data_IF_005033452844
#
_entry.id   IF_005033452844
#
_cell.length_a   1.000
_cell.length_b   1.000
_cell.length_c   1.000
_cell.angle_alpha   90.00
_cell.angle_beta   90.00
_cell.angle_gamma   90.00
#
_symmetry.space_group_name_H-M   'P 1'
#
loop_
_entity.id
_entity.type
_entity.pdbx_description
1 polymer ?
#
# COMPACT_ATOMS: atom_id res chain seq x y z
N UNK A 1 15.26 -1.66 -79.87
CA UNK A 1 15.00 -2.27 -78.50
C UNK A 1 14.81 -1.62 -77.13
N UNK A 2 14.76 -0.37 -77.39
CA UNK A 2 13.97 0.45 -76.44
C UNK A 2 12.31 0.40 -76.10
N UNK A 3 11.28 0.14 -76.96
CA UNK A 3 10.08 0.19 -77.04
C UNK A 3 9.63 -1.19 -75.72
N UNK A 4 10.18 -1.87 -75.53
CA UNK A 4 9.94 -3.13 -75.12
C UNK A 4 9.80 -3.05 -73.31
N UNK A 5 10.59 -2.57 -73.15
CA UNK A 5 11.40 -2.03 -71.88
C UNK A 5 10.45 -1.14 -70.96
N UNK A 6 9.56 -0.19 -71.52
CA UNK A 6 8.98 0.81 -70.95
C UNK A 6 7.28 0.11 -70.50
N UNK A 7 7.24 -0.78 -71.33
CA UNK A 7 6.02 -2.04 -71.16
C UNK A 7 5.51 -3.27 -70.12
N UNK A 8 6.84 -3.36 -69.40
CA UNK A 8 7.26 -4.41 -68.57
C UNK A 8 7.28 -3.15 -67.61
N UNK A 9 8.02 -1.92 -67.35
CA UNK A 9 8.07 -0.92 -66.25
C UNK A 9 6.13 -0.63 -65.64
N UNK A 10 5.34 -0.31 -67.02
CA UNK A 10 4.34 -0.09 -66.46
C UNK A 10 3.21 -1.48 -66.11
N UNK A 11 3.85 -2.38 -66.50
CA UNK A 11 2.45 -3.64 -65.82
C UNK A 11 3.28 -3.65 -64.48
N UNK A 12 4.70 -3.93 -64.51
CA UNK A 12 4.88 -4.42 -63.20
C UNK A 12 4.05 -3.10 -62.06
N UNK A 13 4.07 -1.71 -62.44
CA UNK A 13 3.25 -0.90 -61.47
C UNK A 13 1.81 -0.69 -61.05
N UNK A 14 1.40 -1.20 -62.03
CA UNK A 14 -0.11 -1.54 -61.94
C UNK A 14 -0.09 -2.99 -61.13
N UNK A 15 0.81 -3.78 -61.28
CA UNK A 15 0.04 -4.63 -60.82
C UNK A 15 0.81 -4.62 -58.27
N UNK A 16 1.48 -3.63 -58.68
CA UNK A 16 1.98 -3.33 -57.19
C UNK A 16 1.01 -2.44 -56.42
N UNK A 17 0.51 -1.63 -57.61
CA UNK A 17 -0.78 -0.70 -56.83
C UNK A 17 -1.99 -1.28 -56.88
N UNK A 18 -2.57 -2.55 -57.51
CA UNK A 18 -3.21 -3.35 -57.73
C UNK A 18 -3.31 -4.10 -56.03
N UNK A 19 -2.04 -4.75 -55.89
CA UNK A 19 -1.86 -5.61 -54.78
C UNK A 19 -1.82 -4.53 -53.50
N UNK A 20 -1.72 -3.15 -53.50
CA UNK A 20 -1.75 -2.35 -52.31
C UNK A 20 -3.07 -1.90 -52.04
N UNK A 21 -4.03 -1.85 -53.37
CA UNK A 21 -5.33 -1.56 -53.05
C UNK A 21 -6.77 -2.88 -52.62
N UNK A 22 -5.76 -4.30 -52.74
CA UNK A 22 -6.17 -5.24 -52.19
C UNK A 22 -5.91 -5.43 -50.48
N UNK A 23 -4.74 -4.89 -50.02
CA UNK A 23 -3.91 -5.31 -48.52
C UNK A 23 -5.23 -3.56 -47.98
N UNK A 24 -5.61 -2.31 -48.83
CA UNK A 24 -5.81 -1.61 -48.03
C UNK A 24 -7.15 -2.50 -48.05
N UNK A 25 -7.99 -2.76 -49.14
CA UNK A 25 -9.58 -3.38 -48.87
C UNK A 25 -9.36 -4.47 -48.16
N UNK A 26 -8.77 -5.28 -48.00
CA UNK A 26 -8.42 -6.62 -46.87
C UNK A 26 -8.88 -5.48 -45.36
N UNK A 27 -8.03 -4.72 -45.14
CA UNK A 27 -7.72 -4.14 -43.93
C UNK A 27 -9.00 -3.22 -43.67
N UNK A 28 -9.72 -2.65 -44.76
CA UNK A 28 -10.85 -1.81 -44.44
C UNK A 28 -12.49 -3.13 -43.77
N UNK A 29 -12.00 -4.40 -45.00
CA UNK A 29 -12.87 -5.22 -44.53
C UNK A 29 -12.82 -5.86 -42.90
N UNK A 30 -11.73 -5.78 -42.37
CA UNK A 30 -11.67 -6.40 -41.37
C UNK A 30 -12.30 -5.66 -40.43
N UNK A 31 -11.77 -4.46 -40.48
CA UNK A 31 -12.01 -3.22 -39.33
C UNK A 31 -13.37 -2.82 -39.70
N UNK A 32 -14.16 -3.18 -40.64
CA UNK A 32 -15.76 -3.21 -40.62
C UNK A 32 -16.44 -4.43 -39.86
N UNK A 33 -15.90 -5.50 -40.05
CA UNK A 33 -16.35 -6.81 -39.56
C UNK A 33 -16.29 -6.85 -38.52
N UNK A 34 -15.43 -6.03 -37.52
CA UNK A 34 -15.27 -6.01 -36.00
C UNK A 34 -16.01 -5.02 -35.47
N UNK A 35 -16.26 -3.63 -36.11
CA UNK A 35 -17.12 -3.28 -35.96
C UNK A 35 -18.94 -3.25 -35.72
N UNK A 36 -19.16 -4.34 -36.89
CA UNK A 36 -20.54 -5.15 -37.14
C UNK A 36 -20.62 -6.04 -35.87
N UNK A 37 -19.57 -6.69 -35.43
CA UNK A 37 -20.09 -7.85 -34.09
C UNK A 37 -19.95 -6.98 -32.92
N UNK A 38 -19.37 -5.81 -32.51
CA UNK A 38 -19.47 -5.35 -32.06
C UNK A 38 -21.17 -4.84 -31.58
N UNK A 39 -21.69 -3.54 -32.46
CA UNK A 39 -22.94 -3.39 -32.60
C UNK A 39 -23.85 -4.33 -32.38
N UNK A 40 -23.63 -6.09 -32.78
CA UNK A 40 -24.59 -7.10 -32.49
C UNK A 40 -24.69 -7.26 -31.29
N UNK A 41 -23.40 -7.35 -30.51
CA UNK A 41 -23.41 -7.51 -28.90
C UNK A 41 -24.21 -6.59 -28.39
N UNK A 42 -23.86 -5.45 -28.59
CA UNK A 42 -24.70 -4.23 -27.77
C UNK A 42 -26.14 -4.41 -28.15
N UNK A 43 -26.28 -4.59 -29.63
CA UNK A 43 -28.20 -4.63 -29.18
C UNK A 43 -28.41 -5.46 -28.71
N UNK A 44 -27.92 -7.05 -28.66
CA UNK A 44 -28.47 -7.94 -27.79
C UNK A 44 -28.44 -7.70 -26.38
N UNK A 45 -27.43 -6.84 -26.25
CA UNK A 45 -27.15 -6.14 -24.70
C UNK A 45 -29.12 -5.10 -24.26
N UNK A 46 -29.27 -4.35 -25.20
CA UNK A 46 -30.24 -3.66 -25.20
C UNK A 46 -31.43 -4.30 -24.67
N UNK A 47 -31.32 -4.96 -25.82
CA UNK A 47 -32.56 -6.75 -25.90
C UNK A 47 -32.79 -6.94 -24.42
N UNK A 48 -31.57 -7.84 -24.16
CA UNK A 48 -32.15 -7.94 -22.35
C UNK A 48 -32.20 -7.36 -21.78
N UNK A 49 -31.48 -6.10 -21.96
CA UNK A 49 -32.05 -4.94 -20.33
C UNK A 49 -33.29 -4.66 -20.94
N UNK A 50 -34.03 -4.70 -21.80
CA UNK A 50 -35.86 -4.14 -21.94
C UNK A 50 -36.19 -5.51 -21.40
N UNK A 51 -35.51 -6.34 -21.70
CA UNK A 51 -36.64 -7.82 -21.34
C UNK A 51 -36.79 -8.07 -19.99
N UNK A 52 -35.34 -7.64 -19.12
CA UNK A 52 -35.25 -7.57 -17.50
C UNK A 52 -35.97 -6.28 -17.12
N UNK A 53 -36.21 -4.90 -17.18
CA UNK A 53 -37.21 -3.67 -17.13
C UNK A 53 -38.24 -4.15 -17.26
N UNK A 54 -38.95 -4.95 -18.17
CA UNK A 54 -40.55 -5.05 -18.62
C UNK A 54 -41.15 -6.10 -17.77
N UNK A 55 -40.39 -7.52 -17.52
CA UNK A 55 -40.85 -8.72 -17.45
C UNK A 55 -40.18 -9.04 -16.12
N UNK A 56 -39.40 -8.77 -15.13
CA UNK A 56 -38.93 -9.04 -13.64
C UNK A 56 -39.63 -8.89 -12.89
N UNK A 57 -39.94 -9.46 -11.67
CA UNK A 57 -41.25 -9.74 -10.76
C UNK A 57 -41.01 -8.12 -10.01
N UNK A 58 -40.03 -7.80 -9.49
CA UNK A 58 -39.93 -6.57 -9.00
C UNK A 58 -39.41 -4.97 -9.68
N UNK A 59 -40.10 -4.20 -9.38
CA UNK A 59 -39.61 -2.48 -10.14
C UNK A 59 -38.10 -2.68 -10.05
N UNK A 60 -37.16 -2.32 -11.02
CA UNK A 60 -35.79 -2.39 -10.93
C UNK A 60 -35.10 -1.08 -11.19
N UNK A 61 -33.83 -0.94 -10.61
CA UNK A 61 -33.35 0.72 -10.93
C UNK A 61 -32.57 0.50 -11.77
N UNK A 62 -32.57 1.02 -13.21
CA UNK A 62 -32.01 1.17 -14.22
C UNK A 62 -30.73 1.25 -14.20
N UNK A 63 -30.00 2.26 -13.53
CA UNK A 63 -28.90 2.35 -12.80
C UNK A 63 -28.15 1.51 -12.28
N UNK A 64 -28.80 1.28 -11.03
CA UNK A 64 -27.72 -0.44 -10.48
C UNK A 64 -27.83 -1.55 -11.90
N UNK A 65 -28.58 -1.76 -12.26
CA UNK A 65 -28.74 -2.64 -13.40
C UNK A 65 -27.50 -2.66 -14.13
N UNK A 66 -27.47 -1.13 -15.08
CA UNK A 66 -26.47 -1.09 -15.80
C UNK A 66 -24.99 -0.60 -15.58
N UNK A 67 -24.79 -0.35 -13.84
CA UNK A 67 -23.73 -0.65 -12.93
C UNK A 67 -23.20 -1.90 -12.78
N UNK A 68 -24.04 -2.78 -12.43
CA UNK A 68 -24.03 -4.23 -12.24
C UNK A 68 -23.02 -5.04 -13.78
N UNK A 69 -23.89 -4.32 -14.70
CA UNK A 69 -23.24 -5.06 -15.97
C UNK A 69 -21.96 -4.01 -16.46
N UNK A 70 -21.76 -3.07 -16.13
CA UNK A 70 -20.38 -2.72 -16.19
C UNK A 70 -19.51 -2.85 -15.01
N UNK A 71 -19.72 -3.19 -14.02
CA UNK A 71 -18.78 -3.98 -12.80
C UNK A 71 -18.61 -5.85 -13.39
N UNK A 72 -19.72 -6.38 -14.07
CA UNK A 72 -19.56 -7.89 -14.68
C UNK A 72 -18.38 -7.97 -15.59
N UNK A 73 -18.48 -7.09 -16.64
CA UNK A 73 -17.35 -6.45 -17.56
C UNK A 73 -16.39 -6.31 -17.10
N UNK A 74 -16.19 -5.29 -16.24
CA UNK A 74 -14.78 -5.21 -16.23
C UNK A 74 -13.93 -6.17 -14.93
N UNK A 75 -14.56 -6.95 -14.11
CA UNK A 75 -14.07 -8.29 -13.73
C UNK A 75 -14.05 -9.48 -13.99
N UNK A 76 -14.22 -9.35 -15.45
CA UNK A 76 -13.94 -10.43 -16.43
C UNK A 76 -12.56 -9.90 -17.15
N UNK A 77 -11.90 -8.84 -17.22
CA UNK A 77 -10.75 -8.40 -17.29
C UNK A 77 -9.70 -9.29 -16.20
N UNK A 78 -9.74 -9.00 -15.07
CA UNK A 78 -8.47 -9.14 -14.09
C UNK A 78 -9.18 -9.10 -12.74
N UNK A 79 -8.55 -9.67 -11.74
CA UNK A 79 -9.02 -9.22 -10.05
C UNK A 79 -8.81 -7.52 -9.96
N UNK A 80 -7.78 -6.78 -9.98
CA UNK A 80 -7.52 -5.53 -9.66
C UNK A 80 -8.31 -4.50 -10.30
N UNK A 81 -8.75 -4.68 -12.33
CA UNK A 81 -9.49 -3.90 -12.94
C UNK A 81 -10.96 -3.74 -11.78
N UNK A 82 -11.49 -2.64 -11.57
CA UNK A 82 -12.91 -2.63 -11.47
C UNK A 82 -13.78 -1.11 -11.52
N UNK A 83 -14.86 -1.10 -11.82
CA UNK A 83 -15.61 0.13 -11.96
C UNK A 83 -15.61 0.62 -10.08
N UNK A 84 -15.95 1.86 -10.07
CA UNK A 84 -15.85 2.54 -8.95
C UNK A 84 -17.04 3.74 -9.12
N UNK A 85 -18.00 3.62 -8.20
CA UNK A 85 -18.81 4.41 -7.75
C UNK A 85 -18.55 6.06 -7.28
N UNK A 86 -18.96 7.25 -7.35
CA UNK A 86 -18.85 8.58 -6.99
C UNK A 86 -18.55 8.64 -5.85
N UNK A 87 -18.58 7.81 -4.84
CA UNK A 87 -18.64 7.50 -3.39
C UNK A 87 -16.79 6.92 -3.07
N UNK A 88 -16.93 5.68 -3.84
CA UNK A 88 -16.01 4.80 -3.88
C UNK A 88 -14.42 5.56 -4.33
N UNK A 89 -14.95 6.47 -5.15
CA UNK A 89 -13.45 6.94 -5.79
C UNK A 89 -13.33 8.14 -4.82
N UNK A 90 -14.16 8.80 -4.13
CA UNK A 90 -13.83 9.93 -3.26
C UNK A 90 -12.94 9.25 -2.03
N UNK A 91 -13.42 8.17 -1.38
CA UNK A 91 -12.48 7.21 -0.49
C UNK A 91 -11.26 6.62 -1.12
N UNK A 92 -11.30 6.38 -2.24
CA UNK A 92 -10.11 5.62 -2.90
C UNK A 92 -9.02 7.27 -3.18
N UNK A 93 -9.52 8.30 -3.54
CA UNK A 93 -8.60 9.81 -3.25
C UNK A 93 -8.36 10.52 -1.87
N UNK A 94 -9.37 10.27 -0.83
CA UNK A 94 -9.03 10.44 0.59
C UNK A 94 -8.01 9.50 1.09
N UNK A 95 -7.89 8.12 0.69
CA UNK A 95 -6.85 6.97 1.14
C UNK A 95 -5.28 7.49 0.57
N UNK A 96 -5.67 8.08 -0.98
CA UNK A 96 -4.44 8.01 -1.73
C UNK A 96 -3.40 9.77 -1.01
N UNK A 97 -4.39 10.18 -0.92
CA UNK A 97 -4.12 11.72 -0.37
C UNK A 97 -3.62 11.61 1.43
N UNK A 98 -3.83 10.18 1.94
CA UNK A 98 -3.44 9.81 3.34
C UNK A 98 -4.01 10.76 4.40
N UNK A 99 -5.59 11.82 3.83
CA UNK A 99 -6.49 12.29 4.66
C UNK A 99 -7.86 11.83 4.36
N UNK A 100 -8.31 12.22 5.53
CA UNK A 100 -10.09 12.18 5.24
C UNK A 100 -10.61 13.25 6.50
N UNK A 101 -12.00 13.16 5.59
CA UNK A 101 -12.48 13.99 6.61
C UNK A 101 -13.27 13.43 7.94
N UNK A 102 -13.08 13.60 9.10
CA UNK A 102 -13.79 12.88 10.43
C UNK A 102 -13.76 12.90 11.65
N UNK A 103 -13.91 12.69 12.52
CA UNK A 103 -14.04 12.57 14.44
C UNK A 103 -12.76 12.39 14.73
N UNK A 104 -11.56 11.97 13.71
CA UNK A 104 -10.35 11.05 13.66
C UNK A 104 -10.57 10.32 15.71
N UNK A 105 -11.73 9.13 15.12
CA UNK A 105 -11.40 7.95 16.14
C UNK A 105 -11.08 6.65 15.66
N UNK A 106 -10.63 6.04 16.14
CA UNK A 106 -9.90 4.21 15.78
C UNK A 106 -11.19 3.86 16.38
N UNK A 107 -11.97 2.68 15.98
CA UNK A 107 -12.93 2.12 16.68
C UNK A 107 -12.89 0.49 16.19
N UNK A 108 -13.64 -0.02 16.69
CA UNK A 108 -13.83 -1.45 16.39
C UNK A 108 -15.47 -2.20 16.64
N UNK A 109 -15.58 -3.33 16.59
CA UNK A 109 -16.92 -4.33 17.15
C UNK A 109 -15.72 -4.71 18.27
N UNK A 110 -16.62 -4.45 19.36
CA UNK A 110 -16.38 -5.36 20.72
C UNK A 110 -17.84 -6.18 20.95
N UNK A 111 -17.87 -7.35 21.21
CA UNK A 111 -18.90 -8.27 21.56
C UNK A 111 -20.16 -7.50 20.71
N UNK A 112 -20.45 -7.11 19.49
CA UNK A 112 -21.54 -7.14 18.72
C UNK A 112 -21.44 -5.41 18.60
N UNK A 113 -20.91 -4.81 19.78
CA UNK A 113 -21.05 -3.11 20.15
C UNK A 113 -20.09 -2.31 19.37
N UNK A 114 -20.37 -1.29 18.95
CA UNK A 114 -19.05 -0.53 18.07
C UNK A 114 -18.77 0.18 19.35
N UNK A 115 -17.17 0.24 19.25
CA UNK A 115 -16.62 0.47 20.51
C UNK A 115 -15.52 1.78 20.15
N UNK A 116 -15.27 2.79 21.06
CA UNK A 116 -13.91 3.19 20.71
C UNK A 116 -12.69 2.36 21.24
N UNK A 117 -11.24 2.43 20.34
CA UNK A 117 -10.51 2.04 21.21
C UNK A 117 -9.65 3.08 21.18
N UNK A 118 -9.38 4.44 20.76
CA UNK A 118 -8.64 5.19 20.72
C UNK A 118 -9.58 6.90 19.94
N UNK A 119 -9.58 7.61 20.63
CA UNK A 119 -9.67 9.41 19.76
C UNK A 119 -8.17 9.46 20.08
N UNK A 120 -7.90 10.23 18.15
CA UNK A 120 -6.74 10.70 17.75
C UNK A 120 -6.58 11.76 18.61
N UNK A 121 -5.10 11.88 19.50
CA UNK A 121 -5.13 13.44 20.04
C UNK A 121 -4.98 14.72 18.94
N UNK A 122 -5.96 15.42 19.69
CA UNK A 122 -5.93 16.97 18.96
C UNK A 122 -6.98 16.66 18.05
N UNK A 123 -7.41 15.80 17.77
CA UNK A 123 -8.41 15.83 16.56
C UNK A 123 -9.93 15.86 17.53
N UNK A 124 -11.12 16.42 16.41
CA UNK A 124 -12.10 16.45 17.18
C UNK A 124 -13.17 15.71 17.62
N UNK A 125 -12.98 14.45 17.73
CA UNK A 125 -13.25 13.71 19.08
C UNK A 125 -12.64 13.40 19.96
N UNK A 126 -11.10 14.04 20.47
CA UNK A 126 -10.34 13.89 21.40
C UNK A 126 -11.02 15.41 22.30
N UNK A 127 -11.11 16.18 21.51
CA UNK A 127 -11.25 17.61 21.78
C UNK A 127 -12.82 17.35 22.48
N UNK A 128 -13.53 17.06 22.15
CA UNK A 128 -15.44 16.81 22.66
C UNK A 128 -14.75 16.17 23.57
N UNK A 129 -14.16 15.31 23.80
CA UNK A 129 -14.24 14.44 25.58
C UNK A 129 -14.66 12.81 25.06
N UNK A 130 -14.46 12.20 23.78
CA UNK A 130 -14.62 11.02 23.97
C UNK A 130 -13.13 10.14 24.18
N UNK A 131 -13.55 9.16 24.61
CA UNK A 131 -12.22 8.24 25.58
C UNK A 131 -12.51 6.93 24.80
N UNK A 132 -10.98 6.09 25.08
CA UNK A 132 -11.37 4.75 24.96
C UNK A 132 -12.04 4.18 25.44
N UNK A 133 -12.60 3.11 25.24
CA UNK A 133 -13.93 2.20 26.05
C UNK A 133 -15.11 2.72 25.64
N UNK A 134 -14.99 3.79 25.16
CA UNK A 134 -16.70 4.30 25.04
C UNK A 134 -17.23 3.75 23.52
N UNK A 135 -18.65 3.06 24.25
CA UNK A 135 -19.76 2.21 23.23
C UNK A 135 -20.97 3.21 22.57
N UNK A 136 -20.48 3.30 21.64
CA UNK A 136 -20.67 4.16 20.50
C UNK A 136 -22.82 3.20 20.17
N UNK A 137 -23.64 3.81 20.80
CA UNK A 137 -24.72 3.42 20.61
C UNK A 137 -25.79 3.74 19.84
N UNK A 138 -25.75 5.42 19.20
CA UNK A 138 -26.05 6.00 18.48
C UNK A 138 -25.31 7.04 17.84
N UNK A 139 -25.27 7.17 16.24
CA UNK A 139 -25.13 8.12 15.32
C UNK A 139 -26.16 8.96 14.39
N UNK A 140 -26.05 10.19 15.08
CA UNK A 140 -27.40 11.30 13.89
C UNK A 140 -28.56 10.85 14.99
N UNK A 141 -28.54 10.11 15.86
CA UNK A 141 -30.16 9.70 16.31
C UNK A 141 -30.24 8.16 16.13
N UNK A 142 -29.81 7.37 15.14
CA UNK A 142 -29.84 6.39 13.83
C UNK A 142 -28.97 5.03 15.71
N UNK A 143 -30.02 4.23 16.02
CA UNK A 143 -29.09 3.18 16.15
C UNK A 143 -28.14 2.52 15.80
N UNK A 144 -26.87 1.71 16.16
CA UNK A 144 -25.89 1.18 16.07
C UNK A 144 -26.02 -0.43 15.97
N UNK A 145 -26.97 -0.91 16.67
CA UNK A 145 -26.94 -2.14 17.25
C UNK A 145 -27.32 -3.06 15.96
N UNK A 146 -27.32 -2.84 14.61
CA UNK A 146 -26.90 -3.84 13.52
C UNK A 146 -26.18 -3.11 12.42
N UNK A 147 -25.24 -2.39 12.84
CA UNK A 147 -24.35 -2.14 11.95
C UNK A 147 -23.30 -2.34 12.10
N UNK A 148 -22.54 -2.98 10.29
CA UNK A 148 -21.10 -3.74 10.47
C UNK A 148 -20.18 -2.17 10.97
N UNK A 149 -18.82 -2.51 10.66
CA UNK A 149 -17.86 -1.22 10.97
C UNK A 149 -17.91 -0.22 9.94
N UNK A 150 -18.03 -1.03 8.69
CA UNK A 150 -18.42 -0.20 7.11
C UNK A 150 -19.29 0.70 7.20
N UNK A 151 -20.44 0.60 7.75
CA UNK A 151 -21.67 1.50 8.27
C UNK A 151 -21.40 2.27 8.97
N UNK A 152 -20.55 2.23 10.00
CA UNK A 152 -20.33 3.16 10.87
C UNK A 152 -19.34 3.57 10.92
N UNK A 153 -18.20 3.59 10.08
CA UNK A 153 -17.09 4.40 9.25
C UNK A 153 -18.07 5.71 8.15
N UNK A 154 -18.83 4.93 7.27
CA UNK A 154 -19.97 6.03 6.52
C UNK A 154 -20.36 7.22 7.17
N UNK A 155 -21.21 6.50 8.27
CA UNK A 155 -21.55 7.39 9.16
C UNK A 155 -20.63 8.62 9.74
N UNK A 156 -20.02 8.59 10.38
CA UNK A 156 -18.77 8.85 10.92
C UNK A 156 -17.93 10.16 10.17
N UNK A 157 -17.66 9.21 8.81
CA UNK A 157 -17.30 10.44 7.61
C UNK A 157 -18.21 11.18 7.44
N UNK A 158 -17.75 12.55 6.54
CA UNK A 158 -18.18 13.50 5.75
C UNK A 158 -17.81 14.46 4.98
N UNK A 159 -18.46 15.80 5.02
CA UNK A 159 -17.88 16.88 4.61
C UNK A 159 -17.01 17.59 5.80
N UNK A 160 -15.77 18.09 5.74
CA UNK A 160 -15.09 18.84 6.63
C UNK A 160 -16.28 20.28 6.95
N UNK A 161 -16.42 20.25 8.27
CA UNK A 161 -17.13 21.68 9.05
C UNK A 161 -18.81 20.99 8.97
N UNK A 162 -19.28 19.85 8.62
CA UNK A 162 -20.62 19.05 8.61
C UNK A 162 -20.47 18.45 10.31
N UNK A 163 -21.69 18.70 10.76
CA UNK A 163 -21.42 18.05 12.49
C UNK A 163 -22.25 16.69 12.56
N UNK A 164 -21.74 15.93 12.84
CA UNK A 164 -22.65 14.50 13.44
C UNK A 164 -22.22 14.11 14.83
N UNK A 165 -23.52 13.74 15.39
CA UNK A 165 -23.68 14.16 16.53
C UNK A 165 -23.55 12.15 16.88
N UNK A 166 -22.66 11.71 17.87
CA UNK A 166 -22.57 10.39 18.65
C UNK A 166 -23.17 10.58 19.81
N UNK A 167 -23.72 9.24 20.26
CA UNK A 167 -24.26 9.17 22.03
C UNK A 167 -23.86 7.78 22.30
N UNK A 168 -22.76 7.85 23.47
CA UNK A 168 -21.91 6.63 23.66
C UNK A 168 -22.66 6.36 24.91
N UNK A 169 -22.32 5.54 25.71
CA UNK A 169 -22.17 4.79 27.02
C UNK A 169 -21.01 4.64 27.26
N UNK A 170 -20.60 5.16 28.58
CA UNK A 170 -19.31 4.98 29.05
C UNK A 170 -19.38 4.12 30.42
N UNK A 171 -18.18 2.91 30.68
CA UNK A 171 -18.28 2.56 31.97
C UNK A 171 -18.07 3.92 33.53
N UNK A 172 -19.18 3.63 34.49
CA UNK A 172 -19.27 4.64 35.33
C UNK A 172 -19.72 6.51 34.90
N UNK A 173 -20.29 6.18 33.79
CA UNK A 173 -21.62 7.40 33.88
C UNK A 173 -22.98 6.49 34.26
N UNK A 174 -23.63 7.59 34.58
CA UNK A 174 -25.39 7.09 34.71
C UNK A 174 -25.99 6.86 33.29
N UNK A 175 -25.62 7.83 32.77
CA UNK A 175 -26.93 7.93 31.46
C UNK A 175 -25.66 8.16 30.52
N UNK A 176 -26.35 7.79 29.01
CA UNK A 176 -25.43 8.03 27.85
C UNK A 176 -25.46 9.76 27.71
N UNK A 177 -24.04 10.02 27.28
CA UNK A 177 -23.42 10.74 26.86
C UNK A 177 -23.48 11.34 25.25
N UNK A 178 -24.09 12.54 24.87
CA UNK A 178 -24.06 12.72 23.49
C UNK A 178 -22.90 13.62 22.98
N UNK A 179 -22.41 13.51 22.16
CA UNK A 179 -21.09 14.37 21.58
C UNK A 179 -21.85 15.07 19.99
N UNK A 180 -21.94 16.39 20.25
CA UNK A 180 -22.12 17.12 18.67
C UNK A 180 -20.36 17.71 18.25
N UNK A 181 -19.87 16.41 17.45
CA UNK A 181 -18.39 17.08 16.87
C UNK A 181 -19.03 17.18 15.30
N UNK A 182 -18.11 18.58 15.05
CA UNK A 182 -17.67 19.16 13.68
C UNK A 182 -16.69 18.07 12.98
N UNK A 183 -16.87 17.40 11.92
CA UNK A 183 -15.87 17.01 11.29
C UNK A 183 -14.70 17.56 10.37
N UNK A 184 -13.52 17.26 10.70
CA UNK A 184 -12.49 18.00 10.20
C UNK A 184 -11.69 16.82 9.58
N UNK A 185 -10.26 17.47 8.88
CA UNK A 185 -9.46 16.79 8.41
C UNK A 185 -8.23 15.92 9.10
N UNK A 186 -8.46 15.03 8.87
CA UNK A 186 -7.54 13.79 10.01
C UNK A 186 -6.31 13.50 9.23
N UNK A 187 -5.14 12.86 9.38
CA UNK A 187 -4.18 12.80 8.52
C UNK A 187 -3.69 11.42 9.03
N UNK A 188 -3.17 10.89 8.30
CA UNK A 188 -2.88 9.05 8.72
C UNK A 188 -1.58 9.42 7.96
N UNK A 189 -0.40 9.46 9.27
CA UNK A 189 0.53 9.49 9.02
C UNK A 189 1.13 7.89 8.15
N UNK A 190 1.79 7.87 7.43
CA UNK A 190 1.89 6.48 6.49
C UNK A 190 3.67 5.92 6.61
N UNK A 191 4.28 7.25 7.54
CA UNK A 191 5.56 7.19 8.02
C UNK A 191 5.90 6.97 9.74
N UNK A 192 6.20 5.76 10.15
CA UNK A 192 7.00 5.83 11.33
C UNK A 192 8.55 5.36 11.81
N UNK A 193 9.29 6.33 13.13
CA UNK A 193 10.63 6.36 12.98
C UNK A 193 10.79 5.54 14.21
N UNK A 194 12.11 4.57 15.40
CA UNK A 194 12.70 4.70 15.73
C UNK A 194 14.23 4.55 15.73
N UNK A 195 14.95 5.06 17.45
CA UNK A 195 16.17 4.24 16.80
C UNK A 195 16.02 3.22 18.10
N UNK A 196 17.37 2.24 17.52
CA UNK A 196 17.45 0.96 18.09
C UNK A 196 19.27 0.90 18.27
N UNK A 197 19.52 0.48 19.84
CA UNK A 197 20.83 0.73 19.94
C UNK A 197 21.79 1.77 19.63
N UNK A 198 20.99 3.18 19.62
CA UNK A 198 21.48 4.61 19.34
C UNK A 198 21.88 4.87 18.56
N UNK A 199 22.37 4.06 17.21
CA UNK A 199 22.98 4.13 15.92
C UNK A 199 22.38 3.14 15.09
N UNK A 200 21.61 2.51 15.11
CA UNK A 200 20.47 1.96 13.79
C UNK A 200 19.09 2.53 14.04
N UNK A 201 18.49 3.07 12.93
CA UNK A 201 17.32 3.60 12.79
C UNK A 201 16.45 2.57 11.86
N UNK A 202 15.30 2.85 12.46
CA UNK A 202 13.96 2.25 12.19
C UNK A 202 13.07 2.86 11.67
N UNK A 203 12.60 2.25 10.29
CA UNK A 203 11.54 3.48 9.64
C UNK A 203 10.64 2.50 9.30
N UNK A 204 9.90 2.52 9.19
CA UNK A 204 8.18 1.62 8.49
C UNK A 204 7.55 2.69 8.17
N UNK A 205 6.95 2.26 6.77
CA UNK A 205 6.13 2.66 5.25
C UNK A 205 5.00 1.86 5.76
N UNK A 206 3.86 1.88 5.87
CA UNK A 206 2.04 1.37 6.17
C UNK A 206 2.13 1.57 4.87
N UNK A 207 2.03 2.40 3.99
CA UNK A 207 1.40 2.28 2.62
C UNK A 207 1.90 3.66 1.76
N UNK A 208 1.68 3.68 0.46
CA UNK A 208 2.59 5.05 -0.60
C UNK A 208 1.57 5.79 -0.39
N UNK A 209 1.27 6.87 -0.03
CA UNK A 209 0.06 8.15 -0.04
C UNK A 209 1.23 9.23 -0.37
N UNK A 210 0.44 10.03 -0.98
CA UNK A 210 1.12 11.48 -1.61
C UNK A 210 1.89 12.36 -0.68
N UNK A 211 1.98 12.16 0.72
CA UNK A 211 3.21 12.49 1.53
C UNK A 211 4.13 11.47 1.88
N UNK A 212 4.32 10.70 1.70
CA UNK A 212 4.99 9.09 1.87
C UNK A 212 6.61 9.33 1.77
N UNK A 213 6.76 10.27 0.67
CA UNK A 213 8.40 10.64 0.54
C UNK A 213 8.63 12.01 1.54
N UNK A 214 7.63 13.01 1.69
CA UNK A 214 8.18 13.89 2.42
C UNK A 214 8.60 13.61 4.07
N UNK A 215 7.52 12.48 4.11
CA UNK A 215 7.21 11.88 5.76
C UNK A 215 8.78 11.19 6.08
N UNK A 216 9.21 10.16 4.83
CA UNK A 216 10.33 9.88 4.85
C UNK A 216 10.99 10.48 5.29
N UNK A 217 11.81 11.86 4.46
CA UNK A 217 12.66 12.31 4.95
C UNK A 217 12.79 13.08 5.86
N UNK A 218 11.87 13.54 6.13
CA UNK A 218 11.80 14.14 7.76
C UNK A 218 12.35 13.29 8.70
N UNK A 219 11.38 11.58 8.34
CA UNK A 219 12.39 10.62 9.47
C UNK A 219 13.62 10.58 9.74
N UNK A 220 14.20 10.39 8.47
CA UNK A 220 15.45 9.99 8.30
C UNK A 220 16.23 11.34 9.00
N UNK A 221 16.02 12.90 8.65
CA UNK A 221 16.54 13.85 9.71
C UNK A 221 16.47 13.79 10.79
N UNK A 222 15.35 13.29 11.26
CA UNK A 222 15.04 13.21 12.67
C UNK A 222 16.08 11.87 13.19
N UNK A 223 16.35 11.10 12.27
CA UNK A 223 17.03 9.76 13.40
C UNK A 223 18.59 10.41 12.98
N UNK A 224 18.79 10.71 11.80
CA UNK A 224 20.38 11.34 11.92
C UNK A 224 20.67 13.17 12.45
N UNK A 225 19.93 13.28 13.52
CA UNK A 225 20.22 14.40 13.84
C UNK A 225 20.32 14.04 15.44
N UNK A 226 20.66 12.93 15.80
CA UNK A 226 21.08 12.55 16.98
C UNK A 226 22.47 12.52 17.14
N UNK A 227 23.14 12.78 18.76
CA UNK A 227 24.57 13.04 18.87
C UNK A 227 25.39 11.57 18.50
N UNK A 228 24.47 10.78 18.04
CA UNK A 228 25.97 9.08 17.51
C UNK A 228 25.25 9.58 16.00
N UNK A 229 26.31 9.17 15.06
CA UNK A 229 26.24 8.73 13.70
C UNK A 229 25.55 7.47 13.36
N UNK A 230 24.83 7.72 12.53
CA UNK A 230 23.89 6.73 11.98
C UNK A 230 24.51 5.48 11.58
N UNK A 231 24.53 4.05 12.06
CA UNK A 231 25.53 2.98 11.46
C UNK A 231 24.61 2.08 10.83
N UNK A 232 23.64 1.77 10.64
CA UNK A 232 22.28 0.91 10.45
C UNK A 232 21.44 1.53 10.36
N UNK A 233 20.44 0.68 8.81
CA UNK A 233 19.20 1.52 9.00
C UNK A 233 18.00 0.34 8.53
N UNK A 234 17.23 -0.05 8.69
CA UNK A 234 15.96 -1.09 9.06
C UNK A 234 14.58 0.01 8.33
N UNK A 235 14.65 -0.43 6.73
CA UNK A 235 13.59 -0.11 6.61
C UNK A 235 12.12 -1.02 6.43
N UNK A 236 11.04 -0.83 7.32
CA UNK A 236 10.02 -1.95 7.23
C UNK A 236 8.73 -1.72 6.63
N UNK A 237 8.84 -3.16 5.51
CA UNK A 237 7.80 -2.80 4.48
C UNK A 237 7.14 -3.81 4.52
N UNK A 238 6.76 -4.61 5.84
CA UNK A 238 6.09 -5.74 6.10
C UNK A 238 4.42 -5.04 6.44
N UNK A 239 4.18 -6.42 5.30
CA UNK A 239 2.12 -5.85 5.52
C UNK A 239 1.85 -3.97 5.09
N UNK A 240 2.63 -3.74 4.04
CA UNK A 240 2.38 -2.98 3.15
C UNK A 240 1.61 -3.08 1.76
N UNK A 241 0.25 -2.65 2.02
CA UNK A 241 -0.25 -3.24 0.75
C UNK A 241 -0.12 -2.61 -1.18
N UNK A 242 1.16 -1.25 -0.93
CA UNK A 242 1.70 -0.94 -1.77
C UNK A 242 0.87 0.87 -1.98
N UNK A 243 0.55 0.96 -3.04
CA UNK A 243 -0.01 2.59 -2.83
C UNK A 243 0.57 3.66 -4.44
N UNK A 244 0.73 4.65 -4.46
CA UNK A 244 0.90 5.49 -5.88
C UNK A 244 2.29 4.89 -6.00
N UNK A 245 2.28 4.52 -7.31
CA UNK A 245 3.55 4.38 -8.03
C UNK A 245 4.95 5.36 -8.07
N UNK A 246 4.22 6.75 -7.88
CA UNK A 246 5.06 7.54 -7.97
C UNK A 246 5.68 8.12 -6.73
N UNK A 247 5.05 7.77 -5.78
CA UNK A 247 5.91 7.34 -4.29
C UNK A 247 6.73 6.11 -3.89
N UNK A 248 6.45 5.39 -4.46
CA UNK A 248 7.41 4.23 -4.44
C UNK A 248 8.53 4.32 -5.36
N UNK A 249 8.62 5.05 -6.74
CA UNK A 249 9.99 5.60 -6.98
C UNK A 249 10.55 6.61 -6.06
N UNK A 250 10.07 7.96 -6.15
CA UNK A 250 10.44 8.93 -5.33
C UNK A 250 11.71 8.09 -4.12
N UNK A 251 10.08 8.00 -3.30
CA UNK A 251 10.86 6.42 -1.61
C UNK A 251 12.29 5.79 -1.67
N UNK A 252 12.15 5.17 -3.30
CA UNK A 252 13.68 4.24 -3.55
C UNK A 252 14.92 5.12 -3.87
N UNK A 253 14.22 6.28 -4.65
CA UNK A 253 15.35 7.56 -5.14
C UNK A 253 16.27 7.61 -3.72
N UNK A 254 14.92 8.26 -2.43
CA UNK A 254 16.22 8.95 -1.44
C UNK A 254 16.87 7.83 -1.13
N UNK A 255 17.20 6.23 -1.55
CA UNK A 255 18.35 5.80 -0.97
C UNK A 255 19.33 5.10 -2.40
N UNK A 256 18.98 5.59 -3.61
CA UNK A 256 19.61 5.19 -4.36
C UNK A 256 20.56 6.56 -5.25
N UNK A 257 21.62 6.60 -5.16
CA UNK A 257 22.96 7.21 -6.27
C UNK A 257 22.51 6.91 -7.79
N UNK A 258 21.92 6.36 -7.87
CA UNK A 258 21.65 5.76 -9.71
C UNK A 258 21.32 3.82 -9.82
N UNK A 259 20.98 3.73 -10.93
CA UNK A 259 20.49 2.64 -11.22
C UNK A 259 18.87 2.87 -11.56
N UNK A 260 18.70 1.83 -12.44
CA UNK A 260 17.20 1.76 -12.67
C UNK A 260 16.01 1.27 -11.12
N UNK A 261 14.99 2.39 -10.78
CA UNK A 261 14.14 2.06 -10.49
C UNK A 261 12.96 0.64 -10.38
N UNK A 262 12.27 0.89 -11.25
CA UNK A 262 11.27 0.26 -11.65
C UNK A 262 11.40 0.53 -13.69
N UNK A 263 11.05 -0.87 -14.25
CA UNK A 263 10.41 -0.08 -15.30
C UNK A 263 9.35 -1.23 -15.71
N UNK A 264 8.06 -0.26 -16.62
CA UNK A 264 6.67 -0.76 -16.94
C UNK A 264 6.45 -1.14 -18.31
N UNK A 265 5.45 -2.22 -18.90
CA UNK A 265 5.29 -2.68 -19.85
C UNK A 265 3.51 -2.99 -20.49
N UNK A 266 3.76 -1.60 -20.90
CA UNK A 266 1.88 -2.03 -21.48
C UNK A 266 1.56 -2.83 -22.25
N UNK A 267 0.55 -2.50 -23.48
CA UNK A 267 0.33 -3.47 -24.43
C UNK A 267 0.78 -3.08 -25.77
N UNK A 268 1.43 -1.82 -25.65
CA UNK A 268 2.80 -1.53 -26.68
C UNK A 268 3.49 -1.20 -26.62
N UNK A 269 4.29 -0.97 -27.61
CA UNK A 269 5.81 -0.99 -27.23
C UNK A 269 6.18 0.41 -26.88
N UNK A 270 5.28 1.64 -27.08
CA UNK A 270 5.45 3.33 -26.84
C UNK A 270 5.04 3.25 -25.57
N UNK A 271 4.17 2.36 -25.04
CA UNK A 271 3.91 2.50 -23.56
C UNK A 271 4.92 2.13 -21.94
N UNK A 272 6.20 1.41 -22.90
CA UNK A 272 7.28 1.05 -21.66
C UNK A 272 7.40 2.41 -21.05
N UNK A 273 8.15 2.33 -19.85
CA UNK A 273 8.08 3.34 -19.16
C UNK A 273 9.50 2.95 -18.40
N UNK A 274 10.69 3.82 -17.66
CA UNK A 274 11.64 3.43 -16.93
C UNK A 274 11.74 4.70 -15.87
N UNK A 275 11.73 4.04 -14.93
CA UNK A 275 12.26 5.42 -13.51
C UNK A 275 13.23 4.95 -13.14
N UNK A 276 14.24 6.10 -12.94
CA UNK A 276 15.83 5.78 -12.76
C UNK A 276 15.94 7.03 -11.37
N UNK A 277 16.64 6.06 -10.35
CA UNK A 277 17.67 7.20 -9.24
C UNK A 277 18.40 8.06 -9.97
N UNK A 278 18.09 9.14 -8.86
CA UNK A 278 19.26 10.58 -9.08
C UNK A 278 19.92 10.20 -8.01
N UNK A 279 21.54 10.67 -8.10
CA UNK A 279 22.27 11.20 -7.04
C UNK A 279 21.76 12.74 -6.86
N UNK A 280 21.41 12.99 -5.03
CA UNK A 280 20.68 14.17 -4.74
C UNK A 280 21.98 14.48 -3.20
N UNK A 281 22.97 13.82 -3.04
CA UNK A 281 23.77 14.21 -2.41
C UNK A 281 23.44 13.13 -0.64
N UNK A 282 21.92 13.22 -0.54
CA UNK A 282 21.31 13.07 0.67
C UNK A 282 21.32 11.52 1.04
N UNK A 283 21.46 10.69 0.18
CA UNK A 283 21.25 9.09 0.29
C UNK A 283 22.42 8.83 1.75
N UNK A 284 21.29 7.89 2.93
CA UNK A 284 21.89 7.50 3.69
C UNK A 284 23.32 6.29 3.42
N UNK A 285 24.33 6.44 3.80
CA UNK A 285 25.38 5.41 3.26
C UNK A 285 25.58 4.41 4.17
N UNK A 286 24.94 4.40 5.07
CA UNK A 286 24.94 2.80 6.14
C UNK A 286 24.33 1.72 5.72
N UNK A 287 24.69 0.73 5.78
CA UNK A 287 24.06 -0.55 5.66
C UNK A 287 22.83 -0.62 6.00
N UNK A 288 22.13 -1.27 4.85
CA UNK A 288 20.35 -1.11 5.11
C UNK A 288 19.94 -2.40 5.19
N UNK A 289 18.87 -2.63 5.95
CA UNK A 289 17.92 -4.03 5.70
C UNK A 289 16.91 -3.82 5.93
N UNK A 290 15.88 -4.17 5.13
CA UNK A 290 14.47 -4.07 4.18
C UNK A 290 13.90 -5.09 4.82
N UNK A 291 12.55 -5.52 5.83
CA UNK A 291 11.84 -6.11 6.36
C UNK A 291 10.77 -5.86 5.20
N UNK A 292 10.56 -7.37 4.76
CA UNK A 292 9.25 -7.90 4.03
C UNK A 292 8.70 -8.81 4.35
N UNK A 293 7.76 -9.23 4.17
CA UNK A 293 6.05 -10.26 3.94
C UNK A 293 5.22 -10.80 3.20
N UNK A 294 4.80 -11.98 3.17
CA UNK A 294 3.20 -11.75 2.39
C UNK A 294 2.39 -10.78 2.03
N UNK A 295 2.17 -9.56 3.23
CA UNK A 295 1.78 -8.84 3.15
C UNK A 295 2.13 -7.35 2.55
N UNK A 296 3.43 -7.37 1.61
CA UNK A 296 4.30 -6.61 0.91
C UNK A 296 3.80 -6.68 -0.25
N UNK A 297 3.39 -5.93 -0.34
CA UNK A 297 2.73 -5.62 -1.94
C UNK A 297 3.19 -4.95 -3.23
N UNK A 298 2.50 -4.43 -4.54
CA UNK A 298 2.60 -3.70 -5.55
C UNK A 298 3.90 -2.53 -5.26
N UNK A 299 3.59 -1.45 -5.20
CA UNK A 299 4.67 -0.62 -4.79
C UNK A 299 5.54 -0.59 -3.70
N UNK A 300 5.34 -1.57 -2.72
CA UNK A 300 6.53 -1.74 -1.65
C UNK A 300 7.22 -2.66 -2.76
N UNK A 301 6.32 -3.36 -3.58
CA UNK A 301 7.66 -4.89 -3.70
C UNK A 301 8.56 -4.00 -4.98
N UNK A 302 8.15 -2.74 -5.90
CA UNK A 302 8.76 -2.14 -6.45
C UNK A 302 10.43 -1.60 -5.56
N UNK A 303 9.74 -0.74 -4.56
CA UNK A 303 10.74 -0.60 -3.63
C UNK A 303 11.75 -1.76 -2.70
N UNK A 304 11.19 -2.38 -2.46
CA UNK A 304 11.96 -3.94 -2.02
C UNK A 304 13.27 -4.17 -3.07
N UNK A 305 12.51 -4.80 -4.22
CA UNK A 305 13.41 -4.97 -5.84
C UNK A 305 14.24 -3.99 -6.16
N UNK A 306 13.97 -2.52 -6.39
CA UNK A 306 15.10 -1.73 -6.45
C UNK A 306 16.20 -1.25 -5.66
N UNK A 307 15.99 -1.39 -4.23
CA UNK A 307 16.91 -1.63 -3.31
C UNK A 307 17.81 -3.17 -3.47
N UNK A 308 17.32 -4.27 -3.40
CA UNK A 308 17.72 -5.55 -3.56
C UNK A 308 19.05 -5.71 -4.91
N UNK A 309 18.26 -5.34 -6.39
CA UNK A 309 18.64 -5.15 -7.33
C UNK A 309 19.68 -4.29 -7.89
N UNK A 310 19.88 -3.34 -6.82
CA UNK A 310 20.84 -2.41 -6.98
C UNK A 310 22.04 -2.38 -6.32
N UNK A 311 22.09 -3.50 -4.78
CA UNK A 311 22.78 -4.03 -3.82
C UNK A 311 22.63 -2.91 -2.92
N UNK A 312 21.36 -2.23 -3.03
CA UNK A 312 21.37 -1.06 -1.70
C UNK A 312 21.27 -1.75 -0.32
N UNK A 313 20.45 -2.45 -0.59
CA UNK A 313 19.87 -3.32 1.03
C UNK A 313 19.90 -4.74 0.70
N UNK A 314 19.62 -5.71 2.04
CA UNK A 314 19.28 -7.01 2.21
C UNK A 314 18.40 -7.01 2.32
N UNK A 315 17.33 -7.97 2.33
CA UNK A 315 15.68 -8.40 2.43
C UNK A 315 15.74 -9.20 3.26
N UNK A 316 15.00 -9.35 4.28
CA UNK A 316 14.89 -9.92 5.20
C UNK A 316 13.12 -10.41 5.59
N UNK A 317 13.03 -11.58 5.63
CA UNK A 317 11.92 -11.99 6.19
C UNK A 317 11.15 -13.38 5.29
N UNK A 318 10.15 -12.93 4.71
CA UNK A 318 9.45 -13.84 3.51
C UNK A 318 8.72 -12.93 2.50
N UNK A 319 8.41 -14.36 1.03
CA UNK A 319 8.08 -13.74 -0.22
C UNK A 319 6.96 -13.24 0.06
N UNK A 320 6.79 -11.56 -0.60
CA UNK A 320 6.09 -10.86 -0.99
C UNK A 320 5.00 -11.43 -1.72
N UNK A 321 3.86 -10.32 -1.76
CA UNK A 321 2.25 -11.32 -2.40
C UNK A 321 2.44 -11.07 -3.86
N UNK A 322 3.30 -10.54 -4.76
CA UNK A 322 3.79 -10.91 -5.71
C UNK A 322 2.74 -10.07 -6.74
N UNK A 323 2.01 -8.68 -6.26
CA UNK A 323 0.89 -7.84 -7.40
C UNK A 323 2.15 -6.66 -8.24
N UNK A 324 2.29 -7.55 -9.17
CA UNK A 324 3.44 -6.54 -10.64
C UNK A 324 2.37 -5.98 -11.56
N UNK A 325 0.91 -5.39 -11.23
CA UNK A 325 0.39 -5.55 -12.66
C UNK A 325 0.31 -3.33 -11.99
N UNK A 326 0.46 -2.75 -13.27
CA UNK A 326 -0.15 -0.81 -13.07
C UNK A 326 -1.35 -0.89 -13.03
N UNK A 327 -2.06 0.00 -12.53
CA UNK A 327 -3.41 0.55 -12.70
C UNK A 327 -3.62 2.24 -12.84
N UNK A 328 -4.21 2.54 -13.83
CA UNK A 328 -4.61 3.79 -14.09
C UNK A 328 -5.93 4.25 -13.87
N UNK A 329 -6.38 4.95 -12.98
CA UNK A 329 -7.56 5.45 -12.51
C UNK A 329 -8.00 6.64 -13.98
N UNK A 330 -9.19 6.39 -14.22
CA UNK A 330 -9.78 7.24 -15.18
C UNK A 330 -10.98 7.73 -14.60
N UNK A 331 -11.31 9.51 -14.16
CA UNK A 331 -12.21 9.41 -13.98
C UNK A 331 -13.71 9.78 -15.10
N UNK A 332 -14.92 9.40 -14.53
CA UNK A 332 -15.99 9.39 -15.66
C UNK A 332 -17.20 11.12 -15.03
N UNK A 333 -17.38 11.18 -16.52
CA UNK A 333 -18.29 12.64 -16.26
C UNK A 333 -19.23 12.53 -15.27
N UNK A 334 -19.88 11.75 -14.46
CA UNK A 334 -20.62 11.30 -13.73
C UNK A 334 -20.31 11.11 -12.12
N UNK A 335 -18.95 11.29 -11.85
CA UNK A 335 -17.99 11.22 -10.76
C UNK A 335 -17.80 9.83 -10.16
N UNK A 336 -18.12 9.05 -11.08
CA UNK A 336 -17.62 7.29 -10.75
C UNK A 336 -16.32 7.22 -11.43
N UNK A 337 -15.49 5.99 -11.52
CA UNK A 337 -14.04 6.26 -12.10
C UNK A 337 -14.03 4.80 -12.35
N UNK A 338 -13.04 4.75 -13.66
CA UNK A 338 -12.45 3.41 -14.10
C UNK A 338 -11.32 2.83 -13.46
N UNK A 339 -11.21 1.94 -13.00
CA UNK A 339 -10.20 1.63 -12.63
C UNK A 339 -9.24 0.18 -13.25
N UNK A 340 -8.42 0.75 -14.09
CA UNK A 340 -7.98 -0.28 -15.34
C UNK A 340 -6.99 -0.70 -15.13
N UNK A 341 -6.24 -1.97 -15.45
CA UNK A 341 -4.77 -2.79 -15.50
C UNK A 341 -4.03 -2.03 -16.87
N UNK A 342 -3.25 -1.06 -17.19
CA UNK A 342 -2.87 -1.04 -18.61
C UNK A 342 -1.54 -1.11 -18.49
N UNK A 343 -0.44 -1.60 -17.23
CA UNK A 343 0.68 -2.67 -17.67
C UNK A 343 1.35 -3.39 -16.51
N UNK A 344 2.21 -4.05 -16.79
CA UNK A 344 3.31 -4.91 -15.60
C UNK A 344 4.10 -4.16 -15.05
N UNK A 345 4.49 -4.52 -13.99
CA UNK A 345 6.24 -3.72 -13.82
C UNK A 345 7.46 -4.63 -13.76
N UNK A 346 8.39 -4.75 -13.91
CA UNK A 346 9.98 -4.94 -13.81
C UNK A 346 10.58 -4.71 -12.80
N UNK A 347 11.26 -5.35 -12.01
CA UNK A 347 12.71 -5.05 -11.07
C UNK A 347 14.06 -4.51 -11.88
N UNK A 348 14.57 -3.90 -11.56
CA UNK A 348 15.86 -3.37 -12.25
C UNK A 348 16.51 -4.55 -12.93
N UNK A 349 16.51 -5.78 -12.55
CA UNK A 349 16.94 -7.00 -13.43
C UNK A 349 16.37 -7.56 -14.37
N UNK A 350 15.18 -7.13 -14.71
CA UNK A 350 14.00 -7.24 -15.55
C UNK A 350 13.31 -8.45 -15.21
N UNK A 351 12.77 -8.88 -14.23
CA UNK A 351 12.46 -9.92 -13.38
C UNK A 351 10.88 -9.36 -13.27
N UNK A 352 9.73 -10.15 -13.74
CA UNK A 352 8.28 -9.42 -13.49
C UNK A 352 7.90 -9.79 -12.23
N UNK A 353 7.16 -9.09 -11.62
CA UNK A 353 6.67 -9.13 -10.22
C UNK A 353 5.41 -9.87 -10.12
N UNK A 354 4.70 -9.94 -11.07
CA UNK A 354 3.23 -10.21 -11.32
C UNK A 354 3.27 -12.05 -11.13
N UNK A 355 2.96 -12.37 -10.20
CA UNK A 355 2.87 -13.98 -9.06
C UNK A 355 3.36 -14.92 -8.87
N UNK A 356 5.11 -13.96 -8.98
CA UNK A 356 5.88 -14.11 -8.18
C UNK A 356 6.38 -13.82 -6.76
N UNK A 357 6.22 -12.31 -7.23
CA UNK A 357 6.65 -11.31 -5.53
C UNK A 357 8.23 -10.88 -5.73
N UNK A 358 9.06 -10.59 -4.91
CA UNK A 358 9.98 -10.67 -4.39
C UNK A 358 10.54 -11.50 -3.06
N UNK A 359 11.45 -12.28 -3.88
CA UNK A 359 12.18 -13.23 -2.29
C UNK A 359 13.43 -12.62 -1.35
N UNK A 360 12.68 -12.62 -0.40
CA UNK A 360 13.81 -12.16 0.60
C UNK A 360 15.85 -12.76 0.45
N UNK A 361 16.73 -12.35 0.47
CA UNK A 361 18.02 -12.10 0.61
C UNK A 361 18.54 -13.39 2.03
N UNK A 362 17.09 -13.01 3.11
CA UNK A 362 17.77 -13.90 4.27
C UNK A 362 16.21 -14.26 5.07
N UNK A 363 16.05 -15.64 4.23
CA UNK A 363 14.35 -15.95 5.03
C UNK A 363 14.64 -16.14 6.72
N UNK A 364 13.46 -15.17 6.69
CA UNK A 364 13.25 -15.53 8.44
C UNK A 364 11.80 -15.76 8.93
N UNK A 365 11.39 -16.63 9.11
CA UNK A 365 9.89 -16.22 9.31
C UNK A 365 9.19 -15.79 11.02
N UNK A 366 8.12 -15.73 10.66
CA UNK A 366 7.66 -14.04 12.04
C UNK A 366 7.00 -15.47 12.82
N UNK A 367 7.95 -15.48 13.89
CA UNK A 367 7.23 -16.23 15.26
C UNK A 367 6.31 -15.57 16.39
N UNK A 368 4.98 -15.89 16.27
CA UNK A 368 4.46 -15.26 17.19
C UNK A 368 5.41 -15.56 18.53
N UNK A 369 5.67 -14.22 20.03
CA UNK A 369 5.79 -14.21 21.22
C UNK A 369 5.37 -15.49 22.16
N UNK A 370 5.71 -16.70 22.49
CA UNK A 370 5.05 -17.30 23.29
C UNK A 370 4.58 -16.44 24.46
N UNK A 371 3.10 -16.13 24.99
CA UNK A 371 2.20 -15.52 25.32
C UNK A 371 3.41 -16.14 27.22
N UNK A 372 4.45 -15.41 27.84
CA UNK A 372 4.77 -15.97 29.02
C UNK A 372 3.92 -16.63 30.02
N UNK A 373 4.44 -17.56 29.63
CA UNK A 373 4.43 -18.75 30.85
C UNK A 373 5.21 -18.19 32.52
N UNK A 374 5.42 -17.80 33.20
CA UNK A 374 6.23 -17.29 34.04
C UNK A 374 7.35 -18.59 34.61
N UNK A 375 7.09 -19.52 34.28
CA UNK A 375 8.15 -20.67 34.38
C UNK A 375 9.21 -21.06 33.58
N UNK A 376 10.37 -19.72 33.05
CA UNK A 376 11.15 -20.44 32.48
C UNK A 376 12.42 -20.96 33.84
N UNK A 377 12.98 -21.92 33.30
CA UNK A 377 13.52 -22.12 34.57
C UNK A 377 15.08 -21.20 34.02
N UNK A 378 15.76 -20.22 35.42
CA UNK A 378 16.44 -19.46 35.38
C UNK A 378 17.69 -20.14 34.91
N UNK A 379 18.17 -19.89 34.21
CA UNK A 379 19.57 -20.47 33.73
C UNK A 379 20.78 -19.72 35.03
N UNK A 380 21.50 -20.77 35.71
CA UNK A 380 22.27 -20.48 36.58
C UNK A 380 23.41 -20.25 35.78
N UNK A 381 23.46 -18.69 36.49
CA UNK A 381 25.39 -18.34 36.15
C UNK A 381 26.52 -18.45 37.39
N UNK A 382 27.51 -18.20 36.99
CA UNK A 382 28.58 -18.26 37.68
C UNK A 382 28.36 -17.92 39.22
N UNK A 383 27.57 -15.97 39.35
CA UNK A 383 27.38 -15.13 39.60
C UNK A 383 26.08 -15.78 41.01
N UNK A 384 24.90 -16.96 40.76
CA UNK A 384 24.19 -17.20 41.38
C UNK A 384 24.82 -18.74 42.15
N UNK A 385 25.61 -19.23 41.67
CA UNK A 385 26.69 -20.03 42.84
C UNK A 385 26.52 -19.67 44.24
N UNK A 386 26.74 -20.03 45.60
CA UNK A 386 27.13 -19.80 46.54
C UNK A 386 28.91 -20.37 46.50
N UNK A 387 29.13 -19.21 47.14
CA UNK A 387 30.51 -18.66 47.51
C UNK A 387 31.11 -18.22 46.05
N UNK A 388 30.76 -17.72 44.87
CA UNK A 388 31.27 -17.40 43.89
C UNK A 388 32.37 -16.40 44.37
N UNK A 389 33.35 -16.47 43.22
CA UNK A 389 34.89 -15.57 43.09
C UNK A 389 33.71 -13.69 42.71
N UNK A 390 33.91 -13.09 43.29
CA UNK A 390 33.17 -11.87 43.14
C UNK A 390 34.38 -11.11 41.63
N UNK A 391 33.89 -10.68 40.87
CA UNK A 391 34.22 -10.07 39.70
C UNK A 391 34.92 -8.88 39.62
N UNK A 392 35.89 -8.09 39.33
CA UNK A 392 36.03 -6.50 39.92
C UNK A 392 35.09 -5.92 38.92
N UNK A 393 34.77 -4.73 39.90
CA UNK A 393 33.40 -4.18 39.54
C UNK A 393 33.70 -3.22 38.49
N UNK A 394 33.34 -3.81 37.07
CA UNK A 394 33.33 -2.82 35.79
C UNK A 394 31.91 -1.51 36.28
N UNK A 395 31.74 -0.76 35.88
CA UNK A 395 30.95 0.49 35.81
C UNK A 395 29.63 -0.04 35.15
N UNK A 396 28.57 -0.64 36.38
CA UNK A 396 27.39 -1.02 36.34
C UNK A 396 26.78 -0.81 35.00
N UNK A 397 26.39 -1.27 34.03
CA UNK A 397 25.33 -1.78 33.17
C UNK A 397 24.03 -1.37 33.87
N UNK A 398 23.55 -0.24 34.08
CA UNK A 398 22.03 -0.04 34.53
C UNK A 398 21.18 0.26 33.27
N UNK A 399 20.69 -0.98 32.60
CA UNK A 399 19.47 -0.51 32.17
C UNK A 399 18.40 0.37 32.27
N UNK A 400 18.70 1.42 31.38
CA UNK A 400 18.23 2.56 31.21
C UNK A 400 16.40 2.04 30.72
N UNK A 401 15.71 3.06 31.30
CA UNK A 401 14.39 2.74 30.81
C UNK A 401 13.50 2.46 29.32
N UNK A 402 14.81 3.29 28.69
CA UNK A 402 15.07 3.17 27.04
C UNK A 402 15.54 2.26 26.73
N UNK A 403 16.28 1.50 26.69
CA UNK A 403 16.98 0.07 26.68
C UNK A 403 16.44 -1.00 26.55
N UNK A 404 15.86 -0.88 27.82
CA UNK A 404 14.80 -1.61 28.37
C UNK A 404 13.49 -1.98 27.76
N UNK A 405 12.81 -1.09 26.96
CA UNK A 405 11.69 -0.64 26.42
C UNK A 405 12.17 -1.44 24.84
N UNK A 406 13.32 -0.94 24.40
CA UNK A 406 14.18 -1.49 23.08
C UNK A 406 14.23 -3.17 23.32
N UNK A 407 14.76 -3.31 24.40
CA UNK A 407 14.35 -5.03 24.21
C UNK A 407 13.48 -5.59 24.48
N UNK A 408 12.61 -5.14 24.64
CA UNK A 408 11.48 -5.33 25.01
C UNK A 408 10.58 -5.81 23.73
N UNK A 409 10.77 -5.00 22.79
CA UNK A 409 10.39 -5.22 21.10
C UNK A 409 10.98 -5.86 20.77
N UNK A 410 12.34 -5.67 20.58
CA UNK A 410 13.05 -6.87 20.17
C UNK A 410 12.98 -8.35 20.22
N UNK A 411 12.19 -8.41 21.80
CA UNK A 411 11.74 -10.02 21.90
C UNK A 411 10.39 -10.20 21.44
N UNK A 412 10.10 -9.46 21.04
CA UNK A 412 8.09 -9.45 20.45
C UNK A 412 8.23 -9.56 18.90
N UNK A 413 9.55 -9.31 18.34
CA UNK A 413 9.56 -9.29 16.64
C UNK A 413 10.89 -9.82 16.46
N UNK A 414 11.10 -11.03 15.95
CA UNK A 414 12.01 -12.17 15.79
C UNK A 414 12.87 -11.19 14.35
N UNK A 415 12.12 -11.18 13.91
CA UNK A 415 12.54 -10.34 12.79
C UNK A 415 13.18 -9.28 12.31
N UNK A 416 12.21 -8.53 13.25
CA UNK A 416 13.26 -6.78 13.32
C UNK A 416 14.49 -7.30 14.39
N UNK A 417 14.40 -8.33 15.10
CA UNK A 417 15.49 -8.54 16.35
C UNK A 417 16.79 -9.16 15.10
N UNK A 418 16.30 -9.74 14.09
CA UNK A 418 17.48 -10.67 13.49
C UNK A 418 18.26 -9.45 12.17
N UNK A 419 17.48 -8.33 11.72
CA UNK A 419 17.52 -7.23 10.90
C UNK A 419 18.48 -6.25 11.88
N UNK A 420 18.70 -6.02 13.16
CA UNK A 420 19.10 -5.21 13.86
C UNK A 420 20.53 -6.08 14.33
N UNK A 421 20.35 -7.55 14.66
CA UNK A 421 21.54 -8.13 14.97
C UNK A 421 22.73 -8.20 13.69
N UNK A 422 22.13 -8.42 12.22
CA UNK A 422 23.06 -8.15 11.38
C UNK A 422 23.35 -7.10 10.87
N UNK A 423 22.60 -5.97 11.35
CA UNK A 423 23.64 -4.34 11.25
C UNK A 423 24.70 -4.28 12.20
N UNK A 424 24.57 -4.59 13.39
CA UNK A 424 25.48 -4.85 15.14
C UNK A 424 26.78 -5.81 14.03
N UNK A 425 26.47 -7.09 13.82
CA UNK A 425 27.25 -7.66 13.19
C UNK A 425 28.28 -6.90 11.79
N UNK A 426 27.88 -6.64 10.97
CA UNK A 426 28.13 -5.61 9.88
C UNK A 426 29.75 -4.59 10.55
N UNK A 427 29.53 -4.51 11.65
CA UNK A 427 29.77 -3.18 12.55
C UNK A 427 31.27 -3.61 13.26
N UNK A 428 31.02 -5.13 13.63
CA UNK A 428 31.92 -5.65 14.11
C UNK A 428 33.03 -6.24 12.95
N UNK A 429 32.47 -6.59 12.16
CA UNK A 429 33.56 -7.41 10.64
C UNK A 429 33.99 -6.18 10.24
N UNK A 430 33.55 -4.67 10.25
CA UNK A 430 34.21 -3.68 9.59
C UNK A 430 35.17 -3.16 10.58
N UNK A 431 35.31 -3.58 12.13
CA UNK A 431 36.57 -2.87 12.43
C UNK A 431 37.71 -4.77 12.70
N UNK A 432 37.55 -5.54 12.40
CA UNK A 432 38.17 -6.98 12.06
C UNK A 432 39.87 -6.39 10.62
#
# INVERSE_FOLDING_TARGET
>A
MKIRFKQKKGLFLSVFLAFILLIVMIGVCAARASDTEIYKNLKLFNEVLNMVEKNYVEEIDPTAVIQGAIQGMIKSLDPHSAFMTAEQYRDLQADTKGTFSGLGIVITMQDDILTVVAPIEDKPAFVAGVKAGDKIIKINGETTKDFTITDAVHKLRGEKGTTVTITVTREGAEAPISFDIVRDTIEIKSVKHAMYSRNIGYIRISNFQETTTDELVAALSKIRSGDVPLKGLVLDLRNNPGGLLGQSVEVSDVFLKSGVIVSSKGRTKSSARISEARDDGMEPECPMVVLINGGTASAAEIVSGALRDNKRAILLGTQTFGKGSVQTIVPLNDGSALKLTIAKYYTPNGESIQAKGVAPDIVVDYVKPAVDTKDKPKQIREKDLEGHIEGEKGEGDGIDEKTGREMADLKKDNQLKSAVDLLRTWEVFKKM
#
